data_IF_567377505151
#
_entry.id   IF_567377505151
#
_cell.length_a   1.000
_cell.length_b   1.000
_cell.length_c   1.000
_cell.angle_alpha   90.00
_cell.angle_beta   90.00
_cell.angle_gamma   90.00
#
_symmetry.space_group_name_H-M   'P 1'
#
loop_
_entity.id
_entity.type
_entity.pdbx_description
1 polymer ?
#
# COMPACT_ATOMS: atom_id res chain seq x y z
N UNK A 1 -10.12 -5.92 -26.06
CA UNK A 1 -9.92 -7.55 -25.57
C UNK A 1 -9.26 -7.47 -24.39
N UNK A 2 -8.69 -7.53 -22.99
CA UNK A 2 -8.41 -7.50 -22.13
C UNK A 2 -9.05 -9.11 -21.28
N UNK A 3 -8.49 -10.03 -21.38
CA UNK A 3 -8.67 -11.16 -21.19
C UNK A 3 -6.89 -11.75 -21.18
N UNK A 4 -6.64 -12.19 -20.23
CA UNK A 4 -5.06 -13.07 -19.61
C UNK A 4 -3.88 -12.60 -18.91
N UNK A 5 -4.96 -11.96 -17.73
CA UNK A 5 -3.67 -12.88 -16.30
C UNK A 5 -4.04 -13.55 -15.73
N UNK A 6 -3.33 -14.62 -14.90
CA UNK A 6 -4.24 -15.27 -14.19
C UNK A 6 -4.13 -15.33 -13.24
N UNK A 7 -4.99 -15.19 -11.59
CA UNK A 7 -4.74 -14.95 -10.84
C UNK A 7 -3.44 -14.84 -9.51
N UNK A 8 -2.77 -15.05 -10.40
CA UNK A 8 -1.39 -15.61 -9.72
C UNK A 8 -0.22 -14.37 -10.18
N UNK A 9 -0.18 -13.98 -11.43
CA UNK A 9 1.07 -13.33 -11.98
C UNK A 9 1.54 -12.23 -11.03
N UNK A 10 2.72 -12.29 -10.29
CA UNK A 10 3.44 -11.02 -9.30
C UNK A 10 3.44 -10.11 -9.78
N UNK A 11 3.58 -9.52 -11.31
CA UNK A 11 3.41 -8.28 -12.18
C UNK A 11 2.02 -7.63 -12.09
N UNK A 12 0.61 -8.87 -11.29
CA UNK A 12 -0.12 -8.01 -11.77
C UNK A 12 -0.14 -7.06 -9.75
N UNK A 13 0.46 -7.58 -8.92
CA UNK A 13 0.48 -6.76 -7.51
C UNK A 13 0.93 -5.55 -7.80
N UNK A 14 2.43 -5.74 -8.36
CA UNK A 14 3.00 -4.86 -8.73
C UNK A 14 2.51 -3.83 -9.49
N UNK A 15 1.43 -4.05 -10.67
CA UNK A 15 0.94 -2.91 -11.76
C UNK A 15 -0.54 -2.30 -10.78
N UNK A 16 -1.38 -2.59 -9.91
CA UNK A 16 -1.98 -1.99 -8.89
C UNK A 16 -1.11 -1.51 -8.06
N UNK A 17 -0.08 -1.57 -7.48
CA UNK A 17 0.33 -0.89 -6.39
C UNK A 17 1.30 0.35 -7.15
N UNK A 18 1.66 0.35 -8.48
CA UNK A 18 2.09 1.15 -9.42
C UNK A 18 1.23 2.49 -9.40
N UNK A 19 0.05 2.18 -9.93
CA UNK A 19 -1.24 2.81 -10.53
C UNK A 19 -1.81 3.34 -9.14
N UNK A 20 -1.59 2.81 -8.00
CA UNK A 20 -2.08 3.36 -6.48
C UNK A 20 -1.11 4.80 -6.46
N UNK A 21 0.65 4.49 -6.49
CA UNK A 21 1.39 5.36 -6.19
C UNK A 21 1.46 6.66 -7.38
N UNK A 22 0.98 6.45 -8.74
CA UNK A 22 0.33 7.76 -9.54
C UNK A 22 -0.65 8.48 -9.03
N UNK A 23 -2.11 7.74 -8.48
CA UNK A 23 -2.98 8.21 -8.11
C UNK A 23 -2.83 9.47 -6.91
N UNK A 24 -2.10 8.60 -5.97
CA UNK A 24 -1.18 9.01 -4.58
C UNK A 24 -0.96 10.78 -5.34
N UNK A 25 -0.28 10.79 -5.95
CA UNK A 25 1.03 11.66 -6.41
C UNK A 25 -0.52 12.82 -7.52
N UNK A 26 -1.09 12.19 -8.00
CA UNK A 26 -2.40 12.96 -8.13
C UNK A 26 -3.13 13.82 -7.49
N UNK A 27 -3.48 13.03 -5.99
CA UNK A 27 -3.71 13.65 -5.09
C UNK A 27 -3.21 14.78 -4.56
N UNK A 28 -1.60 14.43 -4.40
CA UNK A 28 -0.78 15.70 -3.58
C UNK A 28 -1.25 16.74 -4.87
N UNK A 29 -1.04 16.59 -5.85
CA UNK A 29 -1.39 18.00 -6.97
C UNK A 29 -2.60 18.73 -7.02
N UNK A 30 -4.04 17.52 -6.79
CA UNK A 30 -4.93 18.27 -6.95
C UNK A 30 -5.65 18.54 -5.53
N UNK A 31 -5.27 17.84 -4.38
CA UNK A 31 -6.08 17.15 -3.31
C UNK A 31 -7.29 16.94 -3.49
N UNK A 32 -7.39 15.86 -4.41
CA UNK A 32 -8.86 14.84 -4.82
C UNK A 32 -9.08 14.01 -4.19
N UNK A 33 -10.43 13.97 -2.98
CA UNK A 33 -10.32 12.82 -2.36
C UNK A 33 -10.60 11.56 -3.22
N UNK A 34 -11.26 11.32 -4.24
CA UNK A 34 -11.21 10.38 -4.77
C UNK A 34 -10.45 9.95 -5.20
N UNK A 35 -8.85 10.20 -5.57
CA UNK A 35 -7.38 9.91 -6.46
C UNK A 35 -7.26 8.62 -4.62
N UNK A 36 -7.36 9.56 -3.87
CA UNK A 36 -6.56 8.92 -2.56
C UNK A 36 -7.55 7.65 -2.48
N UNK A 37 -8.56 7.94 -2.28
CA UNK A 37 -9.67 6.82 -1.92
C UNK A 37 -9.65 5.17 -3.36
N UNK A 38 -8.97 5.99 -4.54
CA UNK A 38 -8.79 4.57 -5.24
C UNK A 38 -7.13 4.09 -4.95
N UNK A 39 -6.14 4.83 -4.75
CA UNK A 39 -5.02 4.13 -4.02
C UNK A 39 -5.24 3.46 -3.20
N UNK A 40 -5.82 3.54 -2.51
CA UNK A 40 -5.92 3.07 -1.00
C UNK A 40 -6.73 1.55 -1.39
N UNK A 41 -7.41 1.56 -2.60
CA UNK A 41 -8.11 0.13 -2.62
C UNK A 41 -7.03 -0.70 -3.84
N UNK A 42 -6.69 0.00 -4.74
CA UNK A 42 -5.62 -0.59 -5.52
C UNK A 42 -4.48 -1.00 -4.72
N UNK A 43 -4.11 -0.66 -3.35
CA UNK A 43 -3.26 -1.21 -2.71
C UNK A 43 -3.75 -2.42 -1.62
N UNK A 44 -5.05 -2.43 -1.26
CA UNK A 44 -5.51 -3.39 -0.71
C UNK A 44 -6.24 -4.51 -1.86
N UNK A 45 -6.35 -4.34 -3.28
CA UNK A 45 -6.09 -5.27 -3.45
C UNK A 45 -4.80 -6.10 -4.12
N UNK A 46 -3.88 -5.25 -4.18
CA UNK A 46 -2.44 -5.27 -4.37
C UNK A 46 -1.85 -6.65 -3.28
N UNK A 47 -2.42 -5.99 -2.35
CA UNK A 47 -2.09 -7.09 -0.75
C UNK A 47 -2.43 -8.24 -0.55
N UNK A 48 -3.84 -8.21 -1.36
CA UNK A 48 -4.42 -9.52 -1.31
C UNK A 48 -3.88 -10.63 -2.30
N UNK A 49 -3.25 -9.96 -3.43
CA UNK A 49 -2.19 -10.49 -4.13
C UNK A 49 -1.23 -11.14 -3.96
N UNK A 50 -0.31 -10.57 -2.74
CA UNK A 50 1.07 -10.72 -2.34
C UNK A 50 0.45 -11.54 -0.85
N UNK A 51 0.02 -12.63 -1.24
CA UNK A 51 -0.03 -13.88 0.38
C UNK A 51 1.54 -14.00 0.98
N UNK A 52 1.20 -14.07 2.47
CA UNK A 52 2.05 -14.44 3.51
C UNK A 52 3.54 -15.33 2.50
N UNK A 53 4.53 -14.79 2.85
CA UNK A 53 5.76 -15.57 2.07
C UNK A 53 6.24 -14.33 1.02
N UNK A 54 5.20 -14.03 0.20
CA UNK A 54 5.26 -12.75 -0.94
C UNK A 54 6.49 -11.87 -1.16
N UNK A 55 7.85 -11.96 -1.72
CA UNK A 55 8.55 -11.22 -1.65
C UNK A 55 8.24 -9.42 -1.43
N UNK A 56 7.47 -9.24 -2.45
CA UNK A 56 6.59 -7.42 -2.27
C UNK A 56 5.93 -7.77 -1.50
N UNK A 57 5.29 -8.56 -0.01
CA UNK A 57 4.10 -8.05 0.75
C UNK A 57 4.30 -7.07 1.72
N UNK A 58 5.60 -7.04 2.40
CA UNK A 58 6.29 -6.09 2.95
C UNK A 58 6.07 -4.36 2.28
N UNK A 59 6.21 -4.51 0.82
CA UNK A 59 5.98 -3.46 0.35
C UNK A 59 4.61 -3.14 0.32
N UNK A 60 3.97 -3.88 -0.08
CA UNK A 60 2.32 -3.58 -0.17
C UNK A 60 1.55 -3.73 0.82
N UNK A 61 2.09 -3.99 2.23
CA UNK A 61 2.00 -3.59 3.68
C UNK A 61 1.82 -1.68 3.59
N UNK A 62 3.57 -1.96 3.48
CA UNK A 62 3.95 -0.30 4.10
C UNK A 62 3.43 1.02 3.31
N UNK A 63 3.05 0.05 1.78
CA UNK A 63 2.48 1.24 1.06
C UNK A 63 0.78 1.71 1.28
N UNK A 64 -0.17 0.76 1.72
CA UNK A 64 -1.18 0.79 2.20
C UNK A 64 -1.25 1.41 3.54
N UNK A 65 -0.03 1.59 4.60
CA UNK A 65 -0.01 2.07 5.57
C UNK A 65 0.52 3.58 5.41
N UNK A 66 1.13 3.87 4.31
CA UNK A 66 1.01 5.15 4.08
C UNK A 66 -0.26 6.10 3.71
N UNK A 67 -0.60 5.49 2.69
CA UNK A 67 -2.10 6.19 2.37
C UNK A 67 -3.02 5.99 3.23
N UNK A 68 -3.54 5.00 3.77
CA UNK A 68 -4.13 5.45 5.06
C UNK A 68 -3.94 6.73 6.17
N UNK A 69 -2.60 6.33 6.23
CA UNK A 69 -1.94 7.56 7.17
C UNK A 69 -2.31 9.24 6.50
N UNK A 70 -2.27 9.53 5.12
CA UNK A 70 -2.32 9.94 4.42
C UNK A 70 -3.94 10.69 4.25
N UNK A 71 -4.63 9.60 4.41
CA UNK A 71 -6.05 9.86 4.32
C UNK A 71 -6.57 10.49 5.64
N UNK A 72 -6.09 10.04 7.02
CA UNK A 72 -6.38 10.53 8.23
C UNK A 72 -5.83 11.64 8.94
N UNK A 73 -4.56 12.14 7.97
CA UNK A 73 -4.11 13.48 8.09
C UNK A 73 -5.24 14.98 7.59
N UNK A 74 -6.20 14.08 6.70
CA UNK A 74 -7.42 14.91 5.67
C UNK A 74 -8.74 14.74 6.43
N UNK A 75 -8.82 13.73 7.41
CA UNK A 75 -10.03 13.22 7.38
C UNK A 75 -10.01 13.23 8.96
N UNK A 76 -9.23 13.02 9.67
CA UNK A 76 -9.47 12.30 11.11
C UNK A 76 -10.02 11.19 11.86
N UNK A 77 -9.90 10.61 10.70
CA UNK A 77 -10.96 9.43 11.45
C UNK A 77 -9.90 8.54 11.69
N UNK A 78 -10.26 8.45 12.89
CA UNK A 78 -9.34 6.75 13.51
C UNK A 78 -8.83 5.24 13.49
N UNK A 79 -10.29 4.98 12.54
CA UNK A 79 -9.63 3.97 11.83
C UNK A 79 -8.45 3.73 10.86
N UNK A 80 -8.72 4.81 10.10
CA UNK A 80 -7.64 4.76 8.85
C UNK A 80 -6.13 4.81 9.59
N UNK A 81 -6.09 5.55 11.07
CA UNK A 81 -4.92 5.50 11.70
C UNK A 81 -4.26 4.44 12.31
N UNK A 82 -5.24 3.46 12.89
CA UNK A 82 -5.51 2.09 13.58
C UNK A 82 -5.13 1.47 12.70
N UNK A 83 -5.68 1.08 11.42
CA UNK A 83 -5.47 0.28 9.91
C UNK A 83 -3.75 0.60 9.75
N UNK A 84 -3.62 2.02 9.76
CA UNK A 84 -2.23 2.32 9.44
C UNK A 84 -1.28 1.70 10.04
N UNK A 85 -1.26 2.00 11.41
CA UNK A 85 -0.42 1.16 12.36
C UNK A 85 -0.05 -0.33 12.37
N UNK A 86 -1.14 -0.79 12.33
CA UNK A 86 -1.24 -2.69 12.46
C UNK A 86 -0.05 -2.38 11.12
N UNK A 87 -0.94 -2.52 10.04
CA UNK A 87 -0.33 -2.89 8.49
C UNK A 87 1.17 -2.33 8.74
N UNK A 88 1.84 -1.36 9.22
CA UNK A 88 3.26 -0.86 9.47
C UNK A 88 3.90 -1.62 10.18
N UNK A 89 3.12 -2.15 11.45
CA UNK A 89 4.17 -3.52 12.42
C UNK A 89 4.23 -4.78 11.66
N UNK A 90 2.76 -4.96 11.02
CA UNK A 90 3.07 -6.19 10.02
C UNK A 90 4.19 -5.74 9.19
N UNK A 91 4.29 -5.20 7.94
CA UNK A 91 5.43 -4.83 7.21
C UNK A 91 7.21 -4.86 8.15
N UNK A 92 7.12 -4.64 9.49
CA UNK A 92 8.45 -4.20 10.08
C UNK A 92 8.82 -6.34 10.75
N UNK A 93 7.53 -6.44 10.72
CA UNK A 93 7.50 -8.35 11.17
C UNK A 93 8.38 -8.83 9.71
N UNK A 94 8.12 -8.24 8.75
CA UNK A 94 8.69 -9.08 7.63
C UNK A 94 10.23 -8.54 7.01
N UNK A 95 10.37 -7.59 7.78
CA UNK A 95 11.33 -6.85 7.52
C UNK A 95 12.31 -6.60 8.97
N UNK A 96 13.23 -7.66 9.41
CA UNK A 96 13.51 -7.57 10.92
C UNK A 96 15.01 -6.80 10.80
N UNK A 97 15.47 -6.68 11.88
CA UNK A 97 16.63 -5.32 11.54
C UNK A 97 18.07 -5.67 10.79
N UNK A 98 18.50 -4.92 10.31
CA UNK A 98 19.17 -5.39 9.32
C UNK A 98 19.02 -5.76 8.44
N UNK A 99 17.80 -5.46 7.69
CA UNK A 99 17.37 -5.81 6.34
C UNK A 99 17.12 -4.62 5.64
N UNK A 100 17.40 -4.69 4.18
CA UNK A 100 17.76 -3.06 3.73
C UNK A 100 16.58 -2.74 3.74
N UNK A 101 15.60 -3.26 3.38
CA UNK A 101 14.24 -2.50 3.36
C UNK A 101 13.34 -2.05 4.94
N UNK A 102 14.26 -2.32 5.85
CA UNK A 102 13.10 -1.92 7.27
C UNK A 102 13.41 -0.53 7.17
N UNK A 103 14.12 0.27 6.80
CA UNK A 103 14.04 1.61 6.53
C UNK A 103 13.25 2.66 6.43
N UNK A 104 12.36 2.04 5.41
CA UNK A 104 11.11 2.71 4.45
C UNK A 104 9.81 2.43 5.33
N UNK A 105 9.74 1.33 5.94
CA UNK A 105 8.97 0.95 6.55
C UNK A 105 8.73 1.67 8.21
N UNK A 106 9.87 2.22 8.62
CA UNK A 106 10.21 2.41 9.87
C UNK A 106 9.73 4.57 9.38
N UNK A 107 9.85 4.95 8.40
CA UNK A 107 10.45 6.37 7.39
C UNK A 107 8.12 6.44 7.43
N UNK A 108 7.71 6.02 7.30
CA UNK A 108 6.17 5.70 7.10
C UNK A 108 6.08 6.44 8.42
#
# INVERSE_FOLDING_TARGET
MLALSPPGHPDRARLLSNLGVDLSTQFDLSGDRDDLDQAIQLHQDALVLTPPGHPDRATSLSNLATHLSTRFDQSGDRDDLDQAIQLGQDALVLRPPGHPGRATSLSN
#
